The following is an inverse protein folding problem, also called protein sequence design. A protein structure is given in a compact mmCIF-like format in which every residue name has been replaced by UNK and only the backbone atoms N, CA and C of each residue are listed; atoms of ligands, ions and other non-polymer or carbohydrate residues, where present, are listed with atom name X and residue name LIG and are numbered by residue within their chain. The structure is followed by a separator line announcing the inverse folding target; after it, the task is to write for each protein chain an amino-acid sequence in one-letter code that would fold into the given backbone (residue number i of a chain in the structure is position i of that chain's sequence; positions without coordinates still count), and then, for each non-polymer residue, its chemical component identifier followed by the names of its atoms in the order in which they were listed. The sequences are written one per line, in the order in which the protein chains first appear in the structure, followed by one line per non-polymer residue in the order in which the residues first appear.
data_IF_821808075693
#
_entry.id   IF_821808075693
#
_cell.length_a   1.000
_cell.length_b   1.000
_cell.length_c   1.000
_cell.angle_alpha   90.00
_cell.angle_beta   90.00
_cell.angle_gamma   90.00
#
_symmetry.space_group_name_H-M   'P 1'
#
loop_
_entity.id
_entity.type
_entity.pdbx_description
1 polymer ?
#
# COMPACT_ATOMS: atom_id res chain seq x y z
N UNK A 1 -14.10 17.48 -7.08
CA UNK A 1 -13.24 16.79 -6.15
C UNK A 1 -13.31 15.23 -6.99
N UNK A 2 -12.48 14.44 -6.45
CA UNK A 2 -12.85 12.89 -7.49
C UNK A 2 -14.17 12.17 -6.89
N UNK A 3 -14.64 12.59 -5.78
CA UNK A 3 -16.05 12.40 -5.30
C UNK A 3 -17.05 13.05 -6.02
N UNK A 4 -16.84 14.39 -6.68
CA UNK A 4 -17.60 15.10 -7.68
C UNK A 4 -17.94 14.54 -9.17
N UNK A 5 -16.40 14.07 -9.57
CA UNK A 5 -16.61 12.96 -10.85
C UNK A 5 -17.13 11.83 -10.82
N UNK A 6 -16.90 11.18 -9.67
CA UNK A 6 -18.00 10.13 -9.90
C UNK A 6 -19.46 10.24 -9.58
N UNK A 7 -19.85 11.37 -9.01
CA UNK A 7 -21.21 11.49 -8.36
C UNK A 7 -21.67 12.03 -9.94
N UNK A 8 -20.52 12.93 -10.76
CA UNK A 8 -21.80 13.08 -12.26
C UNK A 8 -21.25 11.55 -13.04
N UNK A 9 -20.51 10.33 -12.92
CA UNK A 9 -20.80 9.31 -13.76
C UNK A 9 -21.58 8.58 -13.01
N UNK A 10 -21.74 8.16 -11.68
CA UNK A 10 -23.38 7.78 -11.63
C UNK A 10 -24.43 8.54 -12.01
N UNK A 11 -24.40 9.80 -12.72
CA UNK A 11 -25.87 10.64 -12.87
C UNK A 11 -25.79 10.33 -14.06
N UNK A 12 -24.83 9.97 -14.96
CA UNK A 12 -24.91 10.12 -16.65
C UNK A 12 -25.16 8.48 -16.82
N UNK A 13 -24.81 7.42 -15.45
CA UNK A 13 -25.07 6.31 -16.01
C UNK A 13 -26.31 5.35 -15.20
N UNK A 14 -27.49 6.22 -15.01
CA UNK A 14 -28.78 6.59 -14.62
C UNK A 14 -28.34 5.38 -13.28
N UNK A 15 -27.62 5.75 -12.40
CA UNK A 15 -26.96 4.95 -11.10
C UNK A 15 -26.96 3.36 -10.81
N UNK A 16 -26.64 3.05 -12.27
CA UNK A 16 -26.04 1.22 -12.36
C UNK A 16 -24.45 1.17 -12.19
N UNK A 17 -24.13 1.94 -11.43
CA UNK A 17 -22.53 1.24 -11.26
C UNK A 17 -22.37 0.73 -10.27
N UNK A 18 -22.14 -0.78 -10.06
CA UNK A 18 -22.56 -1.62 -9.56
C UNK A 18 -20.80 -1.88 -8.32
N UNK A 19 -19.97 -1.20 -8.86
CA UNK A 19 -18.60 -1.19 -7.42
C UNK A 19 -17.50 -0.27 -8.38
N UNK A 20 -16.85 0.39 -7.35
CA UNK A 20 -15.64 1.49 -7.53
C UNK A 20 -14.33 0.30 -7.89
N UNK A 21 -13.36 0.59 -8.69
CA UNK A 21 -12.34 -0.30 -8.45
C UNK A 21 -11.19 0.68 -8.30
N UNK A 22 -10.01 0.65 -7.88
CA UNK A 22 -9.47 2.05 -7.63
C UNK A 22 -8.31 1.47 -7.54
N UNK A 23 -6.75 1.89 -7.73
CA UNK A 23 -5.43 1.59 -7.18
C UNK A 23 -5.20 2.20 -6.22
N UNK A 24 -4.77 1.07 -4.98
CA UNK A 24 -4.23 0.78 -3.57
C UNK A 24 -3.46 2.39 -3.38
N UNK A 25 -2.74 3.13 -3.80
CA UNK A 25 -2.43 4.41 -3.75
C UNK A 25 -3.70 5.65 -3.51
N UNK A 26 -5.07 5.58 -4.29
CA UNK A 26 -6.20 6.57 -4.21
C UNK A 26 -6.68 5.92 -3.10
N UNK A 27 -6.63 6.07 -1.70
CA UNK A 27 -6.98 5.59 -0.77
C UNK A 27 -8.54 6.96 -0.46
N UNK A 28 -8.46 7.90 -1.35
CA UNK A 28 -9.30 8.89 -1.07
C UNK A 28 -10.37 8.32 -1.96
N UNK A 29 -10.37 7.20 -2.79
CA UNK A 29 -11.16 6.78 -3.66
C UNK A 29 -12.14 5.48 -3.05
N UNK A 30 -11.99 5.19 -1.90
CA UNK A 30 -12.79 4.11 -0.29
C UNK A 30 -13.48 5.37 -0.46
N UNK A 31 -13.02 6.50 0.17
CA UNK A 31 -14.46 7.51 0.93
C UNK A 31 -15.33 7.89 -0.03
N UNK A 32 -15.01 8.41 -1.44
CA UNK A 32 -16.10 8.60 -2.35
C UNK A 32 -16.75 6.90 -2.24
N UNK A 33 -16.42 5.77 -2.88
CA UNK A 33 -17.04 4.86 -2.71
C UNK A 33 -18.30 4.44 -1.40
N UNK A 34 -17.61 4.76 -0.06
CA UNK A 34 -18.66 5.02 1.42
C UNK A 34 -19.92 5.96 1.03
N UNK A 35 -19.79 7.00 0.44
CA UNK A 35 -20.29 7.86 0.76
C UNK A 35 -21.60 7.46 -0.30
N UNK A 36 -21.36 7.10 -1.87
CA UNK A 36 -22.24 6.51 -2.34
C UNK A 36 -22.61 5.55 -2.51
N UNK A 37 -22.46 4.84 -1.38
CA UNK A 37 -23.09 3.13 -0.56
C UNK A 37 -22.49 2.18 -1.70
N UNK A 38 -21.06 2.16 -2.43
CA UNK A 38 -20.96 1.71 -3.50
C UNK A 38 -20.02 0.48 -2.90
N UNK A 39 -20.31 -0.84 -3.00
CA UNK A 39 -19.08 -1.73 -3.24
C UNK A 39 -17.54 -1.21 -3.40
N UNK A 40 -16.52 -1.88 -2.73
CA UNK A 40 -15.44 -1.24 -3.29
C UNK A 40 -14.33 -2.08 -3.27
N UNK A 41 -13.07 -2.05 -4.71
CA UNK A 41 -12.21 -2.95 -4.89
C UNK A 41 -10.94 -2.28 -4.60
N UNK A 42 -9.93 -2.43 -4.43
CA UNK A 42 -8.68 -2.02 -4.41
C UNK A 42 -7.88 -3.04 -5.16
N UNK A 43 -7.16 -2.13 -6.27
CA UNK A 43 -6.49 -3.00 -6.71
C UNK A 43 -4.93 -2.63 -6.63
N UNK A 44 -4.16 -3.59 -6.62
CA UNK A 44 -2.20 -3.41 -6.52
C UNK A 44 -2.02 -3.86 -8.16
N UNK A 45 -1.56 -2.96 -8.35
CA UNK A 45 -0.43 -2.72 -9.94
C UNK A 45 1.03 -3.30 -9.62
N UNK A 46 1.31 -3.84 -8.49
CA UNK A 46 2.88 -3.89 -8.21
C UNK A 46 2.78 -5.74 -8.15
N UNK A 47 3.92 -6.42 -8.19
CA UNK A 47 4.03 -7.73 -7.96
C UNK A 47 3.86 -8.24 -6.73
N UNK A 48 3.16 -9.40 -6.55
CA UNK A 48 2.83 -10.20 -5.61
C UNK A 48 4.23 -9.97 -4.42
N UNK A 49 5.05 -10.04 -5.16
CA UNK A 49 6.73 -10.05 -4.63
C UNK A 49 6.77 -8.57 -3.25
N UNK A 50 6.19 -7.88 -3.82
CA UNK A 50 5.95 -6.22 -3.65
C UNK A 50 5.16 -6.02 -2.44
N UNK A 51 4.10 -6.62 -2.19
CA UNK A 51 3.13 -6.49 -1.41
C UNK A 51 3.44 -7.71 -0.28
N UNK A 52 4.70 -8.99 -0.26
CA UNK A 52 5.13 -9.76 0.67
C UNK A 52 6.08 -8.78 1.22
N UNK A 53 6.62 -7.75 0.79
CA UNK A 53 7.56 -6.94 1.39
C UNK A 53 7.14 -6.37 2.07
N UNK A 54 5.94 -5.63 1.78
CA UNK A 54 5.22 -4.62 2.26
C UNK A 54 4.74 -4.88 3.76
N UNK A 55 4.03 -5.86 3.70
CA UNK A 55 3.68 -6.69 4.84
C UNK A 55 4.91 -7.04 5.57
N UNK A 56 6.15 -7.35 5.47
CA UNK A 56 7.28 -7.56 6.19
C UNK A 56 7.63 -5.74 6.82
N UNK A 57 7.48 -4.68 6.30
CA UNK A 57 8.18 -3.83 6.32
C UNK A 57 6.97 -2.94 7.37
N UNK A 58 6.34 -3.07 7.17
CA UNK A 58 4.62 -2.81 7.82
C UNK A 58 5.15 -2.95 9.37
N UNK A 59 5.87 -4.32 9.58
CA UNK A 59 6.05 -4.59 11.32
C UNK A 59 7.58 -4.18 11.80
N UNK A 60 8.54 -3.49 10.89
CA UNK A 60 9.78 -3.00 11.74
C UNK A 60 9.76 -1.36 12.00
N UNK A 61 10.62 -1.20 12.83
CA UNK A 61 11.02 0.08 13.45
C UNK A 61 12.08 0.96 12.97
N UNK A 62 11.60 1.85 12.59
CA UNK A 62 12.55 2.65 11.35
C UNK A 62 13.53 3.48 11.93
N UNK A 63 13.83 3.39 13.33
CA UNK A 63 14.93 3.62 13.72
C UNK A 63 16.11 2.39 13.94
N UNK A 64 15.65 1.41 14.35
CA UNK A 64 16.58 0.01 14.68
C UNK A 64 16.65 -0.31 13.24
N UNK A 65 15.81 -0.17 12.45
CA UNK A 65 15.54 -0.95 10.92
C UNK A 65 16.88 0.33 10.03
N UNK A 66 17.15 1.54 10.05
CA UNK A 66 18.08 2.86 9.71
C UNK A 66 19.58 1.70 10.52
N UNK A 67 19.89 1.69 11.74
CA UNK A 67 20.82 1.35 12.13
C UNK A 67 21.60 0.05 11.67
N UNK A 68 20.62 -0.84 11.56
CA UNK A 68 20.93 -2.03 10.93
C UNK A 68 21.50 -2.09 9.34
N UNK A 69 20.77 -0.92 9.13
CA UNK A 69 20.84 -1.02 7.15
C UNK A 69 22.24 -0.56 7.04
N UNK A 70 23.17 0.32 7.96
CA UNK A 70 24.11 0.73 7.42
C UNK A 70 25.50 -0.41 7.93
N UNK A 71 25.22 -1.68 8.60
CA UNK A 71 26.21 -2.64 8.17
C UNK A 71 26.01 -3.80 6.93
N UNK A 72 26.87 -3.75 6.11
CA UNK A 72 26.84 -4.39 4.63
C UNK A 72 26.74 -5.44 5.09
N UNK A 73 27.01 -6.22 5.64
CA UNK A 73 26.47 -7.57 6.12
C UNK A 73 24.93 -8.05 6.42
N UNK A 74 24.22 -7.18 6.58
CA UNK A 74 23.20 -6.95 7.46
C UNK A 74 22.28 -6.71 6.08
N UNK A 75 22.65 -5.92 5.52
CA UNK A 75 22.00 -5.69 3.45
C UNK A 75 22.39 -6.63 2.92
N UNK A 76 23.02 -7.62 3.08
CA UNK A 76 23.00 -8.91 2.19
C UNK A 76 22.76 -9.97 3.05
N UNK A 77 22.17 -10.30 4.09
CA UNK A 77 21.11 -11.25 4.92
C UNK A 77 19.78 -11.31 4.08
N UNK A 78 19.53 -12.52 3.82
CA UNK A 78 18.09 -12.70 3.40
C UNK A 78 17.23 -13.00 4.33
N UNK A 79 15.79 -11.92 4.05
CA UNK A 79 15.18 -11.66 4.63
C UNK A 79 14.06 -12.89 5.22
N UNK A 80 14.19 -13.31 5.97
CA UNK A 80 12.99 -14.53 7.14
C UNK A 80 11.72 -14.51 5.96
N UNK A 81 10.98 -15.84 5.69
CA UNK A 81 9.98 -16.06 5.06
C UNK A 81 9.81 -15.04 3.69
N UNK A 82 11.26 -14.23 3.26
CA UNK A 82 11.18 -13.68 1.87
C UNK A 82 11.92 -14.23 1.25
N UNK A 83 12.44 -15.58 1.21
CA UNK A 83 13.44 -16.31 0.17
C UNK A 83 13.17 -15.91 -1.33
N UNK A 84 13.84 -15.45 -2.10
CA UNK A 84 15.39 -15.55 -1.70
C UNK A 84 15.86 -13.95 -1.47
N UNK A 85 14.47 -12.66 -1.28
CA UNK A 85 15.05 -11.40 -1.33
C UNK A 85 15.71 -11.29 0.35
N UNK A 86 16.92 -10.41 -0.65
CA UNK A 86 17.94 -9.70 0.79
C UNK A 86 17.49 -8.55 0.97
N UNK A 87 18.21 -8.25 2.30
CA UNK A 87 17.85 -6.89 2.93
C UNK A 87 17.95 -5.55 1.94
N UNK A 88 18.75 -5.37 0.95
CA UNK A 88 19.20 -4.19 0.19
C UNK A 88 17.94 -4.47 -1.32
N UNK A 89 16.92 -5.67 -1.24
CA UNK A 89 16.58 -5.91 -2.56
C UNK A 89 14.55 -5.10 -1.99
N UNK A 90 14.54 -4.68 -0.72
CA UNK A 90 13.52 -4.27 0.11
C UNK A 90 13.05 -2.92 -0.74
N UNK A 91 12.13 -2.45 -1.20
CA UNK A 91 11.80 -1.22 -1.98
C UNK A 91 11.72 -0.17 -1.81
N UNK A 92 12.54 -0.18 -0.39
CA UNK A 92 12.59 1.03 0.84
C UNK A 92 13.16 2.39 0.02
N UNK A 93 14.68 2.66 -1.07
CA UNK A 93 14.97 3.60 -1.01
C UNK A 93 14.53 4.08 -2.60
N UNK A 94 13.17 3.35 -2.85
CA UNK A 94 12.41 4.36 -4.28
C UNK A 94 11.41 4.77 -3.53
N UNK A 95 10.79 4.73 -2.02
CA UNK A 95 9.79 5.33 -1.99
C UNK A 95 9.82 6.64 -1.11
N UNK A 96 11.45 6.79 -1.11
CA UNK A 96 11.26 8.29 -0.28
C UNK A 96 11.80 8.05 1.14
N UNK A 97 11.93 9.16 2.44
CA UNK A 97 12.12 8.50 3.35
C UNK A 97 11.88 7.51 4.20
N UNK A 98 12.77 6.53 4.62
CA UNK A 98 12.28 4.96 5.28
C UNK A 98 11.21 5.06 6.19
N UNK A 99 11.32 6.38 7.48
CA UNK A 99 10.09 6.28 7.88
C UNK A 99 8.67 6.53 7.22
N UNK A 100 8.94 7.43 6.59
CA UNK A 100 7.37 7.42 5.63
C UNK A 100 6.77 6.62 4.99
N UNK A 101 8.09 5.78 4.42
CA UNK A 101 7.86 4.34 3.56
C UNK A 101 7.40 3.18 4.81
N UNK A 102 7.95 3.08 5.36
CA UNK A 102 7.27 2.12 7.00
C UNK A 102 6.02 2.20 7.30
N UNK A 103 5.44 3.44 7.24
CA UNK A 103 4.15 4.04 7.75
C UNK A 103 3.33 3.95 6.67
N UNK A 104 3.87 4.25 5.41
CA UNK A 104 2.63 3.86 4.61
C UNK A 104 2.40 1.76 4.41
N UNK A 105 3.47 1.27 4.45
CA UNK A 105 3.36 -0.16 4.38
C UNK A 105 2.57 -0.46 6.00
N UNK A 106 2.39 0.23 6.47
CA UNK A 106 1.22 0.03 8.20
C UNK A 106 0.26 0.34 7.67
N UNK A 107 -0.22 1.75 6.90
CA UNK A 107 -1.83 2.47 6.85
C UNK A 107 -1.65 1.22 5.13
N UNK A 108 -0.91 0.64 4.51
CA UNK A 108 -1.70 -0.12 3.34
C UNK A 108 -2.27 -1.69 3.88
N UNK A 109 -1.57 -2.28 4.99
CA UNK A 109 -1.69 -3.16 5.48
C UNK A 109 -3.14 -3.10 6.24
N UNK A 110 -2.84 -2.26 7.16
CA UNK A 110 -3.51 -1.77 8.47
C UNK A 110 -4.81 -1.18 7.54
N UNK A 111 -4.91 -0.70 6.86
CA UNK A 111 -6.46 -0.33 5.60
C UNK A 111 -7.13 -1.33 5.21
N UNK A 112 -6.92 -2.70 5.31
CA UNK A 112 -6.94 -3.75 5.26
C UNK A 112 -7.78 -4.43 6.28
N UNK A 113 -7.47 -3.92 7.38
CA UNK A 113 -8.35 -4.20 8.49
C UNK A 113 -8.80 -3.62 9.86
N UNK A 114 -8.72 -2.44 9.24
CA UNK A 114 -9.63 -1.33 10.24
C UNK A 114 -10.47 -0.81 8.85
N UNK A 115 -11.99 -0.95 8.24
CA UNK A 115 -13.16 -0.66 8.36
C UNK A 115 -14.15 -1.87 8.22
#
# INVERSE_FOLDING_TARGET
SFKDCIGQLLLQDGNDIACIIYDEFMYFSEAAAKEFKLPSVVFNTTSATNQACRSFLSKLNAKKFLADMEDPQVQDKVVENLHPLRYKDLPISKLGPVDRVLDLCKEVVNGRTAF
#
